data_IF_866191220887
#
_entry.id   IF_866191220887
#
_cell.length_a   1.000
_cell.length_b   1.000
_cell.length_c   1.000
_cell.angle_alpha   90.00
_cell.angle_beta   90.00
_cell.angle_gamma   90.00
#
_symmetry.space_group_name_H-M   'P 1'
#
loop_
_entity.id
_entity.type
_entity.pdbx_description
1 polymer ?
#
# COMPACT_ATOMS: atom_id res chain seq x y z
N UNK A 1 36.78 2.40 1.24
CA UNK A 1 37.00 3.87 0.86
C UNK A 1 35.84 3.75 -0.50
N UNK A 2 34.56 4.65 -0.17
CA UNK A 2 33.70 4.85 -1.40
C UNK A 2 33.99 5.71 -2.16
N UNK A 3 34.04 5.43 -3.48
CA UNK A 3 34.08 6.09 -4.12
C UNK A 3 33.11 7.38 -3.99
N UNK A 4 33.95 9.02 -4.97
CA UNK A 4 32.98 9.90 -4.74
C UNK A 4 32.13 9.66 -5.58
N UNK A 5 30.71 10.33 -5.03
CA UNK A 5 29.31 9.61 -6.07
C UNK A 5 29.30 11.00 -7.20
N UNK A 6 30.16 11.26 -7.34
CA UNK A 6 30.12 12.61 -8.34
C UNK A 6 30.93 11.95 -10.08
N UNK A 7 31.48 10.82 -9.69
CA UNK A 7 31.83 10.11 -11.06
C UNK A 7 30.98 9.13 -11.05
N UNK A 8 30.20 9.52 -12.75
CA UNK A 8 29.47 8.67 -13.31
C UNK A 8 30.03 7.32 -12.84
N UNK A 9 29.17 6.10 -13.00
CA UNK A 9 29.56 4.51 -12.38
C UNK A 9 30.45 4.31 -13.67
N UNK A 10 31.26 3.40 -13.67
CA UNK A 10 31.91 2.60 -14.46
C UNK A 10 31.49 1.21 -14.88
N UNK A 11 31.27 1.19 -16.28
CA UNK A 11 30.45 -0.74 -16.67
C UNK A 11 30.98 -1.03 -16.27
N UNK A 12 31.03 -1.90 -15.76
CA UNK A 12 31.22 -3.48 -14.55
C UNK A 12 30.99 -4.01 -15.42
N UNK A 13 30.36 -4.23 -16.63
CA UNK A 13 30.42 -5.83 -17.31
C UNK A 13 30.75 -5.24 -19.25
N UNK A 14 31.66 -4.86 -19.50
CA UNK A 14 31.88 -4.51 -20.52
C UNK A 14 32.13 -5.34 -21.51
N UNK A 15 31.67 -5.25 -22.58
CA UNK A 15 31.79 -5.82 -24.40
C UNK A 15 33.59 -6.74 -24.16
N UNK A 16 33.86 -7.18 -24.06
CA UNK A 16 35.36 -7.48 -24.62
C UNK A 16 35.80 -8.63 -25.70
N UNK A 17 36.90 -8.56 -26.51
CA UNK A 17 36.79 -9.40 -27.38
C UNK A 17 37.26 -11.22 -27.00
N UNK A 18 37.25 -11.56 -25.56
CA UNK A 18 37.42 -12.33 -25.00
C UNK A 18 35.86 -12.93 -24.38
N UNK A 19 34.92 -11.74 -23.89
CA UNK A 19 33.80 -12.28 -23.57
C UNK A 19 32.74 -11.74 -24.84
N UNK A 20 31.95 -13.11 -24.94
CA UNK A 20 31.10 -12.88 -25.94
C UNK A 20 29.88 -12.31 -26.18
N UNK A 21 29.40 -12.24 -24.60
CA UNK A 21 28.11 -11.18 -24.06
C UNK A 21 28.76 -10.27 -23.03
N UNK A 22 28.19 -8.97 -23.39
CA UNK A 22 28.50 -7.68 -22.31
C UNK A 22 27.82 -6.67 -22.89
N UNK A 23 28.26 -6.09 -22.33
CA UNK A 23 27.15 -4.17 -22.21
C UNK A 23 28.34 -3.32 -22.97
N UNK A 24 27.91 -3.06 -24.30
CA UNK A 24 28.54 -1.86 -24.81
C UNK A 24 29.05 -0.73 -23.84
N UNK A 25 30.04 -0.22 -24.24
CA UNK A 25 30.35 1.43 -23.43
C UNK A 25 29.18 2.16 -24.13
N UNK A 26 28.39 2.45 -25.18
CA UNK A 26 27.45 3.06 -25.47
C UNK A 26 25.93 2.22 -24.63
N UNK A 27 25.72 1.04 -25.07
CA UNK A 27 24.57 0.78 -24.29
C UNK A 27 24.25 1.10 -22.86
N UNK A 28 25.63 1.07 -22.33
CA UNK A 28 25.23 1.27 -21.20
C UNK A 28 25.25 2.85 -20.35
N UNK A 29 25.73 4.07 -21.35
CA UNK A 29 25.80 5.38 -21.19
C UNK A 29 24.16 5.40 -21.32
N UNK A 30 23.38 5.18 -22.48
CA UNK A 30 22.34 4.94 -22.56
C UNK A 30 21.51 4.49 -21.92
N UNK A 31 21.53 3.41 -21.23
CA UNK A 31 20.92 2.77 -19.69
C UNK A 31 21.20 3.76 -18.27
N UNK A 32 22.33 4.22 -18.13
CA UNK A 32 22.79 4.80 -17.19
C UNK A 32 21.64 6.45 -17.14
N UNK A 33 21.74 6.92 -18.73
CA UNK A 33 21.06 8.05 -18.65
C UNK A 33 19.51 7.77 -18.32
N UNK A 34 18.98 6.82 -19.11
CA UNK A 34 17.87 6.40 -18.64
C UNK A 34 17.25 6.39 -16.94
N UNK A 35 17.92 5.46 -16.56
CA UNK A 35 18.14 5.53 -15.43
C UNK A 35 18.23 6.50 -14.19
N UNK A 36 19.36 7.67 -14.95
CA UNK A 36 19.74 8.55 -14.23
C UNK A 36 18.07 9.79 -14.41
N UNK A 37 17.54 9.56 -15.75
CA UNK A 37 15.98 10.24 -15.87
C UNK A 37 15.23 9.69 -15.37
N UNK A 38 14.54 9.00 -14.64
CA UNK A 38 13.93 8.26 -13.25
C UNK A 38 14.18 8.38 -11.98
N UNK A 39 15.93 8.76 -11.72
CA UNK A 39 16.10 8.56 -10.33
C UNK A 39 17.03 9.88 -10.25
N UNK A 40 16.43 11.07 -10.36
CA UNK A 40 16.61 12.24 -10.31
C UNK A 40 17.46 12.65 -8.87
N UNK A 41 17.00 12.44 -8.02
CA UNK A 41 17.98 12.22 -6.32
C UNK A 41 19.09 11.70 -6.77
N UNK A 42 19.48 10.88 -7.59
CA UNK A 42 20.48 10.17 -7.44
C UNK A 42 21.65 11.03 -8.97
N UNK A 43 21.11 12.02 -9.38
CA UNK A 43 22.19 13.02 -11.24
C UNK A 43 23.71 13.23 -10.14
N UNK A 44 24.56 13.16 -11.10
CA UNK A 44 25.36 13.59 -11.09
C UNK A 44 25.76 15.18 -11.05
N UNK A 45 26.04 15.94 -9.71
CA UNK A 45 26.48 17.21 -8.91
C UNK A 45 24.55 17.47 -7.64
N UNK A 46 23.67 16.71 -7.94
CA UNK A 46 22.76 15.99 -6.87
C UNK A 46 23.05 15.94 -5.41
N UNK A 47 24.75 15.41 -5.25
CA UNK A 47 25.00 14.88 -3.91
C UNK A 47 25.71 16.62 -2.70
N UNK A 48 25.12 16.27 -1.57
CA UNK A 48 26.11 17.20 -0.66
C UNK A 48 27.59 16.05 -0.77
N UNK A 49 28.58 17.42 0.16
CA UNK A 49 29.86 16.51 0.28
C UNK A 49 30.06 15.72 1.18
N UNK A 50 28.88 14.76 1.78
CA UNK A 50 28.45 13.77 2.79
C UNK A 50 27.81 12.93 2.04
N UNK A 51 28.19 12.49 0.85
CA UNK A 51 27.44 12.10 -0.05
C UNK A 51 25.91 11.68 0.14
N UNK A 52 25.20 12.94 0.89
CA UNK A 52 23.50 12.67 0.65
C UNK A 52 22.78 12.71 -1.03
N UNK A 53 22.13 12.44 -1.42
CA UNK A 53 21.82 13.00 -2.42
C UNK A 53 20.14 13.53 -2.42
N UNK A 54 20.17 14.27 -3.81
CA UNK A 54 18.94 15.25 -3.43
C UNK A 54 19.42 16.46 -2.79
N UNK A 55 20.47 16.93 -2.46
CA UNK A 55 21.14 17.92 -2.00
C UNK A 55 20.59 17.71 -0.72
N UNK A 56 20.79 16.77 -0.12
CA UNK A 56 20.08 16.10 1.06
C UNK A 56 18.66 16.63 1.34
N UNK A 57 17.94 16.65 0.66
CA UNK A 57 16.59 17.03 0.33
C UNK A 57 15.81 15.29 0.66
N UNK A 58 16.24 14.26 0.65
CA UNK A 58 15.56 12.91 0.88
C UNK A 58 15.09 12.75 2.87
N UNK A 59 16.66 13.60 3.07
CA UNK A 59 16.22 13.65 4.66
C UNK A 59 15.64 14.53 5.36
N UNK A 60 15.19 15.31 4.26
CA UNK A 60 13.87 15.80 5.10
C UNK A 60 12.69 15.63 4.70
N UNK A 61 12.78 14.72 3.88
CA UNK A 61 11.47 13.76 3.58
C UNK A 61 11.00 12.32 5.07
N UNK A 62 12.36 12.44 5.53
CA UNK A 62 12.21 11.45 6.29
C UNK A 62 11.94 12.43 7.61
N UNK A 63 12.25 13.29 8.01
CA UNK A 63 11.62 14.37 8.66
C UNK A 63 10.63 14.99 8.79
N UNK A 64 9.73 15.07 8.03
CA UNK A 64 8.56 14.75 7.59
C UNK A 64 7.67 13.74 7.88
N UNK A 65 7.87 12.64 7.37
CA UNK A 65 7.53 11.10 8.37
C UNK A 65 7.77 11.18 9.33
N UNK A 66 8.38 11.38 10.62
CA UNK A 66 8.44 11.50 11.68
C UNK A 66 7.94 13.33 12.59
N UNK A 67 7.56 13.96 11.53
CA UNK A 67 6.86 15.06 12.23
C UNK A 67 5.05 14.40 12.26
N UNK A 68 4.79 13.39 10.93
CA UNK A 68 3.53 13.34 11.11
C UNK A 68 3.44 12.29 12.12
N UNK A 69 4.31 11.41 12.51
CA UNK A 69 4.21 10.65 13.39
C UNK A 69 3.92 11.29 15.11
N UNK A 70 4.62 11.78 15.18
CA UNK A 70 4.81 12.83 16.15
C UNK A 70 3.29 13.67 16.19
N UNK A 71 2.82 14.42 15.40
CA UNK A 71 1.39 15.12 15.44
C UNK A 71 0.85 13.86 15.60
N UNK A 72 0.51 12.88 14.90
CA UNK A 72 -0.63 11.54 15.51
C UNK A 72 -0.39 11.04 16.82
N UNK A 73 0.82 11.24 17.63
CA UNK A 73 1.54 10.73 18.58
C UNK A 73 0.75 11.69 19.98
N UNK A 74 0.70 12.78 19.56
CA UNK A 74 0.61 14.29 20.30
C UNK A 74 -0.60 14.78 20.76
N UNK A 75 -1.26 14.47 22.02
CA UNK A 75 -2.48 14.31 22.49
C UNK A 75 -2.72 15.98 23.03
N UNK A 76 -1.76 16.54 22.76
CA UNK A 76 -2.30 17.99 22.72
C UNK A 76 -2.02 19.12 21.92
N UNK A 77 -1.90 18.46 20.82
CA UNK A 77 -2.50 19.30 19.68
C UNK A 77 -3.58 19.31 18.78
N UNK A 78 -4.58 19.49 20.27
CA UNK A 78 -5.83 19.44 19.85
C UNK A 78 -6.62 20.67 19.18
N UNK A 79 -5.34 21.57 19.69
CA UNK A 79 -6.32 23.23 19.08
C UNK A 79 -5.26 24.03 18.37
N UNK A 80 -4.54 23.53 17.72
CA UNK A 80 -3.34 24.66 16.83
C UNK A 80 -4.08 24.62 15.27
N UNK A 81 -5.11 26.06 14.85
CA UNK A 81 -5.14 25.70 14.05
C UNK A 81 -4.37 26.29 12.78
N UNK A 82 -3.01 26.69 12.97
CA UNK A 82 -1.78 27.15 12.27
C UNK A 82 -1.15 26.38 11.06
N UNK A 83 -1.58 25.13 11.06
CA UNK A 83 -0.75 24.22 9.92
C UNK A 83 -1.50 23.11 9.51
N UNK A 84 -1.57 22.77 8.00
CA UNK A 84 -1.81 21.91 7.17
C UNK A 84 -2.47 20.73 7.90
N UNK A 85 -2.83 20.40 9.04
CA UNK A 85 -3.94 19.33 9.78
C UNK A 85 -5.00 19.57 10.06
N UNK A 86 -6.24 19.00 9.94
CA UNK A 86 -7.12 18.91 10.50
C UNK A 86 -7.60 18.73 11.92
N UNK A 87 -8.60 18.55 12.84
CA UNK A 87 -9.17 18.16 13.89
C UNK A 87 -8.59 16.65 14.15
N UNK A 88 -7.39 16.18 14.68
CA UNK A 88 -6.87 14.53 14.68
C UNK A 88 -7.53 14.14 15.65
N UNK A 89 -8.12 14.69 16.43
CA UNK A 89 -9.14 13.69 17.39
C UNK A 89 -9.66 12.46 17.46
N UNK A 90 -10.70 12.54 16.56
CA UNK A 90 -11.65 11.52 16.10
C UNK A 90 -10.31 10.18 15.38
N UNK A 91 -9.10 10.84 14.37
CA UNK A 91 -8.42 9.90 13.78
C UNK A 91 -7.44 9.21 15.14
N UNK A 92 -6.68 10.27 16.10
CA UNK A 92 -6.44 9.34 17.30
C UNK A 92 -7.28 8.14 18.05
N UNK A 93 -8.38 8.76 18.31
CA UNK A 93 -9.43 7.61 18.81
C UNK A 93 -9.40 6.58 18.25
N UNK A 94 -9.35 6.72 16.45
CA UNK A 94 -9.91 5.12 15.94
C UNK A 94 -8.58 4.57 16.07
N UNK A 95 -7.18 5.14 15.98
CA UNK A 95 -6.31 4.28 15.61
C UNK A 95 -5.56 3.86 17.25
N UNK A 96 -6.18 4.53 18.44
CA UNK A 96 -5.22 4.31 19.69
C UNK A 96 -6.71 2.63 19.83
N UNK A 97 -8.19 2.81 19.74
CA UNK A 97 -8.84 1.69 19.48
C UNK A 97 -8.95 0.81 19.16
N UNK A 98 -8.15 0.79 18.09
CA UNK A 98 -7.48 -0.86 17.27
C UNK A 98 -6.49 -0.87 17.97
N UNK A 99 -5.94 -0.43 18.12
CA UNK A 99 -4.55 -1.34 18.77
C UNK A 99 -4.87 -1.38 20.34
N UNK A 100 -5.83 -1.01 20.88
CA UNK A 100 -6.33 -1.39 22.19
C UNK A 100 -6.90 -2.55 22.21
N UNK A 101 -7.75 -3.22 21.28
CA UNK A 101 -8.56 -4.41 21.00
C UNK A 101 -7.59 -5.27 20.37
N UNK A 102 -6.65 -5.12 20.34
CA UNK A 102 -5.79 -6.21 19.37
C UNK A 102 -4.71 -6.83 20.64
N UNK A 103 -4.46 -8.34 20.84
CA UNK A 103 -3.54 -8.50 21.43
C UNK A 103 -2.25 -8.68 21.20
N UNK A 104 -1.18 -9.23 21.87
CA UNK A 104 0.23 -9.04 22.01
C UNK A 104 0.56 -9.31 20.32
N UNK A 105 1.32 -8.25 20.20
CA UNK A 105 2.03 -7.69 19.13
C UNK A 105 3.63 -7.85 19.17
N UNK A 106 4.51 -8.90 18.20
CA UNK A 106 5.67 -8.78 18.70
C UNK A 106 6.74 -8.39 17.82
N UNK A 107 6.17 -7.73 16.43
CA UNK A 107 6.61 -7.50 15.16
C UNK A 107 6.08 -6.66 14.30
N UNK A 108 5.96 -5.32 13.63
CA UNK A 108 5.09 -5.06 12.38
C UNK A 108 6.06 -5.09 11.12
N UNK A 109 4.90 -5.59 10.14
CA UNK A 109 5.58 -5.53 8.63
C UNK A 109 4.40 -4.30 7.73
N UNK A 110 5.07 -3.47 7.55
CA UNK A 110 4.60 -2.64 6.46
C UNK A 110 4.76 -3.08 5.10
N UNK A 111 3.82 -2.88 4.59
CA UNK A 111 3.68 -3.86 2.69
C UNK A 111 2.64 -3.00 2.36
N UNK A 112 2.71 -3.29 0.53
CA UNK A 112 1.99 -2.16 -0.51
C UNK A 112 1.95 -0.89 -0.25
N UNK A 113 3.14 -0.19 0.56
CA UNK A 113 3.21 1.18 0.24
C UNK A 113 3.18 2.07 -0.97
N UNK A 114 2.83 2.68 -1.22
CA UNK A 114 3.13 3.55 -2.64
C UNK A 114 4.58 4.19 -2.98
N UNK A 115 5.32 4.29 -3.97
CA UNK A 115 6.42 4.41 -4.30
C UNK A 115 6.47 6.20 -4.06
N UNK A 116 7.34 6.71 -3.64
CA UNK A 116 7.78 8.50 -3.50
C UNK A 116 7.51 8.96 -4.36
N UNK A 117 7.69 8.31 -5.70
CA UNK A 117 8.11 9.43 -7.19
C UNK A 117 8.42 10.62 -7.22
N UNK A 118 9.70 10.61 -6.36
CA UNK A 118 10.33 11.64 -6.12
C UNK A 118 10.93 12.32 -7.49
N UNK A 119 10.43 13.37 -7.69
CA UNK A 119 10.82 14.11 -9.21
C UNK A 119 11.35 15.91 -7.89
N UNK A 120 11.26 16.11 -7.13
CA UNK A 120 11.77 17.34 -6.57
C UNK A 120 11.34 17.27 -5.20
N UNK A 121 11.77 18.47 -4.55
CA UNK A 121 11.05 19.13 -3.08
C UNK A 121 9.54 19.32 -2.79
N UNK A 122 8.99 19.71 -4.46
CA UNK A 122 7.80 20.28 -4.35
C UNK A 122 7.13 19.52 -5.15
N UNK A 123 7.45 17.98 -5.41
CA UNK A 123 6.95 17.47 -6.16
C UNK A 123 7.27 15.53 -6.06
N UNK A 124 6.32 15.12 -5.45
CA UNK A 124 6.61 14.09 -4.64
C UNK A 124 5.42 13.38 -4.29
N UNK A 125 4.97 12.26 -4.16
CA UNK A 125 3.73 11.06 -3.47
C UNK A 125 3.46 11.85 -1.64
N UNK A 126 2.95 12.57 -1.64
CA UNK A 126 2.60 12.85 -0.49
C UNK A 126 2.21 11.98 0.51
N UNK A 127 1.34 11.25 0.01
CA UNK A 127 1.13 9.81 0.69
C UNK A 127 1.95 8.74 1.15
N UNK A 128 2.95 8.49 0.64
CA UNK A 128 4.05 7.72 0.85
C UNK A 128 4.12 8.44 2.42
N UNK A 129 4.17 9.53 3.00
CA UNK A 129 4.77 10.46 4.22
C UNK A 129 3.86 10.07 5.04
N UNK A 130 2.42 10.23 4.44
CA UNK A 130 1.70 10.01 5.70
C UNK A 130 1.41 8.40 6.05
N UNK A 131 1.26 7.87 4.96
CA UNK A 131 1.39 6.28 5.16
C UNK A 131 2.35 5.39 6.17
N UNK A 132 3.83 6.29 5.84
CA UNK A 132 5.04 5.95 6.49
C UNK A 132 4.76 6.43 8.11
N UNK A 133 4.25 7.71 8.27
CA UNK A 133 4.02 8.76 9.48
C UNK A 133 2.77 7.70 9.96
N UNK A 134 2.03 7.26 9.72
CA UNK A 134 0.72 6.86 10.19
C UNK A 134 1.19 4.92 11.09
N UNK A 135 2.07 4.19 9.98
CA UNK A 135 2.81 3.21 10.54
C UNK A 135 3.18 3.28 11.28
N UNK A 136 4.19 4.38 11.20
CA UNK A 136 5.21 4.77 12.73
C UNK A 136 4.83 5.26 14.17
N UNK A 137 3.61 5.71 13.89
CA UNK A 137 2.43 5.77 15.15
C UNK A 137 1.66 4.75 15.86
N UNK A 138 1.20 4.28 14.37
CA UNK A 138 0.76 2.84 15.15
C UNK A 138 1.63 1.60 15.75
N UNK A 139 3.13 1.90 15.69
CA UNK A 139 4.23 1.03 16.02
C UNK A 139 4.63 1.18 17.41
N UNK A 140 4.43 3.20 17.87
CA UNK A 140 4.70 3.70 18.54
C UNK A 140 3.39 3.06 20.19
N UNK A 141 2.42 3.51 19.15
CA UNK A 141 1.11 3.05 19.89
C UNK A 141 0.98 1.99 20.49
N UNK A 142 1.47 0.41 19.79
CA UNK A 142 1.72 -0.44 20.02
C UNK A 142 2.68 -0.92 21.03
N UNK A 143 3.87 -0.17 20.96
CA UNK A 143 4.53 -0.08 22.50
C UNK A 143 4.54 0.80 23.57
N UNK A 144 3.65 1.57 23.71
CA UNK A 144 2.90 1.95 24.75
C UNK A 144 2.09 1.35 25.39
N UNK A 145 1.04 0.79 24.40
CA UNK A 145 0.52 -0.66 25.45
C UNK A 145 0.81 -1.72 26.03
N UNK A 146 1.83 -1.98 25.58
CA UNK A 146 2.72 -3.18 25.76
C UNK A 146 4.16 -3.06 26.53
N UNK A 147 3.84 -1.71 27.12
CA UNK A 147 4.89 -1.29 28.17
C UNK A 147 6.54 -1.40 27.21
N UNK A 148 6.64 -1.42 26.07
CA UNK A 148 7.84 -1.55 25.71
C UNK A 148 8.99 -0.18 25.63
N UNK A 149 10.00 -0.39 25.74
CA UNK A 149 10.32 0.66 25.16
C UNK A 149 10.61 1.48 23.89
N UNK A 150 9.92 1.97 23.58
CA UNK A 150 10.03 3.08 22.80
C UNK A 150 10.81 3.49 20.86
N UNK A 151 10.81 2.74 20.01
CA UNK A 151 11.58 1.97 19.03
C UNK A 151 11.98 0.73 19.32
N UNK A 152 11.89 -0.11 20.06
CA UNK A 152 12.53 -1.48 20.73
C UNK A 152 11.52 -2.71 19.56
N UNK A 153 10.05 -2.66 19.11
CA UNK A 153 9.16 -3.46 18.51
C UNK A 153 9.99 -3.32 16.85
N UNK A 154 10.11 -4.77 16.36
CA UNK A 154 10.72 -5.39 15.33
C UNK A 154 9.63 -4.70 13.89
N UNK A 155 10.58 -3.64 13.10
CA UNK A 155 9.63 -3.02 11.99
C UNK A 155 10.24 -3.81 10.87
N UNK A 156 9.57 -4.40 9.67
CA UNK A 156 10.31 -4.36 8.52
C UNK A 156 9.00 -4.19 7.56
N UNK A 157 9.91 -3.56 6.43
CA UNK A 157 9.17 -3.18 5.19
C UNK A 157 9.08 -3.95 4.19
N UNK A 158 8.49 -4.27 3.43
CA UNK A 158 8.42 -5.66 2.55
C UNK A 158 8.97 -4.87 1.12
N UNK A 159 10.05 -4.94 0.36
CA UNK A 159 10.13 -4.43 -1.18
C UNK A 159 9.33 -5.80 -2.22
N UNK A 160 8.26 -4.97 -2.58
CA UNK A 160 8.04 -5.27 -4.33
C UNK A 160 7.61 -3.95 -4.97
N UNK A 161 8.03 -2.37 -4.16
CA UNK A 161 7.32 -1.80 -4.99
C UNK A 161 8.19 -0.35 -4.62
N UNK A 162 9.41 -0.70 -4.07
CA UNK A 162 10.18 0.61 -3.70
C UNK A 162 11.02 1.06 -4.93
N UNK A 163 11.28 2.43 -5.21
CA UNK A 163 12.11 3.16 -5.45
C UNK A 163 13.78 3.10 -4.88
N UNK A 164 14.85 3.57 -5.82
CA UNK A 164 15.99 3.58 -4.69
C UNK A 164 15.83 4.91 -4.12
N UNK A 165 14.56 6.04 -4.13
CA UNK A 165 14.74 6.83 -3.30
C UNK A 165 13.93 6.08 -2.27
N UNK A 166 13.24 5.46 -2.27
CA UNK A 166 12.22 4.93 -1.39
C UNK A 166 13.45 4.52 0.27
N UNK A 167 13.97 3.23 -0.69
CA UNK A 167 15.18 2.26 0.17
C UNK A 167 15.79 3.41 0.69
N UNK A 168 16.28 4.53 -0.15
CA UNK A 168 17.54 5.13 0.52
C UNK A 168 16.69 6.07 1.87
N UNK A 169 15.46 6.41 1.59
CA UNK A 169 14.95 7.35 3.00
C UNK A 169 14.40 5.86 4.18
N UNK A 170 14.62 4.81 4.30
CA UNK A 170 13.79 3.84 5.05
C UNK A 170 15.40 3.25 5.71
N UNK A 171 16.42 2.54 4.24
CA UNK A 171 17.34 2.01 4.82
C UNK A 171 18.48 2.54 5.37
N UNK A 172 18.86 3.66 4.62
CA UNK A 172 20.07 4.68 4.69
C UNK A 172 19.75 5.75 5.81
N UNK A 173 18.48 6.58 6.02
CA UNK A 173 18.07 7.27 7.06
C UNK A 173 17.22 7.00 8.03
N UNK A 174 16.50 5.80 7.43
CA UNK A 174 15.64 5.78 8.41
C UNK A 174 16.04 4.05 9.37
N UNK A 175 17.03 3.99 8.76
CA UNK A 175 17.84 2.22 9.53
C UNK A 175 17.03 1.33 9.63
N UNK A 176 15.71 1.46 8.69
CA UNK A 176 14.67 0.60 8.63
C UNK A 176 15.21 -0.79 8.04
N UNK A 177 14.46 -2.26 8.65
CA UNK A 177 14.83 -3.35 7.87
C UNK A 177 14.09 -3.70 6.88
N UNK A 178 13.74 -3.39 5.27
CA UNK A 178 14.00 -3.35 4.02
C UNK A 178 13.58 -5.52 3.87
N UNK A 179 12.69 -6.24 3.53
CA UNK A 179 12.44 -7.65 3.41
C UNK A 179 12.17 -8.00 1.80
N UNK A 180 12.86 -8.56 1.25
CA UNK A 180 12.22 -9.19 0.29
C UNK A 180 10.81 -10.56 0.14
N UNK A 181 10.26 -10.44 -0.65
CA UNK A 181 9.05 -12.05 -0.83
C UNK A 181 10.06 -13.06 -1.00
N UNK A 182 10.08 -14.20 -1.01
CA UNK A 182 8.92 -14.89 -0.01
C UNK A 182 9.49 -14.38 1.77
N UNK A 183 10.86 -13.89 2.43
CA UNK A 183 10.69 -13.82 3.44
C UNK A 183 10.32 -13.00 4.64
N UNK A 184 9.38 -11.32 3.30
CA UNK A 184 8.33 -10.90 4.18
C UNK A 184 7.23 -11.44 4.67
N UNK A 185 6.82 -12.69 4.53
CA UNK A 185 5.37 -13.12 4.43
C UNK A 185 5.50 -14.02 5.84
N UNK A 186 6.71 -14.74 5.42
CA UNK A 186 7.22 -15.28 6.72
C UNK A 186 6.79 -14.78 8.29
N UNK A 187 7.51 -13.25 7.96
CA UNK A 187 7.13 -11.97 9.49
C UNK A 187 5.48 -12.45 9.51
N UNK A 188 4.78 -12.65 8.85
CA UNK A 188 3.13 -12.13 9.06
C UNK A 188 2.55 -13.63 9.66
N UNK A 189 2.12 -13.30 11.35
CA UNK A 189 1.41 -14.12 12.07
C UNK A 189 0.37 -14.19 13.13
N UNK A 190 -0.37 -14.47 13.27
CA UNK A 190 -0.95 -14.20 14.99
C UNK A 190 -0.26 -13.29 15.94
N UNK A 191 1.11 -13.06 15.70
CA UNK A 191 1.04 -12.31 16.85
C UNK A 191 1.93 -10.41 16.26
N UNK A 192 1.80 -10.53 14.67
CA UNK A 192 2.15 -9.37 14.10
C UNK A 192 1.05 -8.37 13.49
N UNK A 193 2.12 -7.29 13.81
CA UNK A 193 0.92 -6.22 13.00
C UNK A 193 1.19 -6.08 11.28
N UNK A 194 0.55 -6.19 10.55
CA UNK A 194 0.55 -5.86 9.18
C UNK A 194 -0.08 -4.26 8.86
N UNK A 195 0.82 -3.39 7.99
CA UNK A 195 -0.14 -2.57 7.67
C UNK A 195 -0.13 -2.45 5.91
N UNK A 196 -1.05 -2.76 5.25
CA UNK A 196 -0.99 -3.18 3.80
C UNK A 196 -1.86 -2.49 3.47
N UNK A 197 -1.78 -0.48 3.01
CA UNK A 197 -2.75 0.28 2.70
C UNK A 197 -2.88 0.05 0.64
N UNK A 198 -1.87 -0.69 0.02
CA UNK A 198 -2.40 -0.69 -1.46
C UNK A 198 -1.89 -2.35 -1.45
N UNK A 199 -1.69 -2.96 -0.65
CA UNK A 199 -1.90 -4.64 -1.19
C UNK A 199 -2.76 -5.29 -2.45
N UNK A 200 -2.59 -5.82 -2.81
CA UNK A 200 -3.15 -6.41 -4.11
C UNK A 200 -4.33 -6.86 -3.36
N UNK A 201 -5.28 -6.96 -3.97
CA UNK A 201 -6.74 -7.71 -3.05
C UNK A 201 -6.42 -9.37 -3.78
N UNK A 202 -5.98 -9.45 -4.89
CA UNK A 202 -5.89 -10.73 -5.54
C UNK A 202 -4.87 -11.48 -4.64
N UNK A 203 -4.17 -10.93 -4.08
CA UNK A 203 -2.94 -11.62 -3.04
C UNK A 203 -2.97 -11.55 -1.86
N UNK A 204 -3.72 -10.95 -1.47
CA UNK A 204 -4.49 -10.89 0.41
C UNK A 204 -4.62 -12.40 0.43
N UNK A 205 -4.95 -13.37 -0.09
CA UNK A 205 -5.99 -14.76 -0.30
C UNK A 205 -4.64 -15.56 0.16
N UNK A 206 -3.92 -15.50 -0.74
CA UNK A 206 -2.33 -15.98 -0.80
C UNK A 206 -1.26 -15.90 0.17
N UNK A 207 -1.58 -14.39 0.70
CA UNK A 207 -0.32 -14.21 1.77
C UNK A 207 -0.85 -13.55 3.38
N UNK A 208 -2.20 -12.49 3.28
CA UNK A 208 -2.50 -12.33 4.78
C UNK A 208 -3.97 -13.27 5.47
N UNK A 209 -4.72 -13.89 4.77
CA UNK A 209 -5.61 -14.82 4.82
C UNK A 209 -5.80 -16.01 4.91
N UNK A 210 -4.15 -16.22 4.90
CA UNK A 210 -3.82 -18.11 4.60
C UNK A 210 -3.59 -18.54 5.99
N UNK A 211 -4.40 -19.22 6.77
CA UNK A 211 -4.30 -19.94 8.00
C UNK A 211 -2.83 -19.98 8.54
N UNK A 212 -3.13 -19.36 10.09
CA UNK A 212 -1.62 -19.25 10.83
C UNK A 212 -0.62 -18.32 10.34
N UNK A 213 -1.28 -17.25 9.10
CA UNK A 213 -0.67 -16.14 8.19
C UNK A 213 -1.39 -14.88 9.19
N UNK A 214 -2.88 -15.04 9.61
CA UNK A 214 -3.98 -14.16 10.19
C UNK A 214 -3.26 -13.19 10.99
N UNK A 215 -2.79 -11.96 10.78
CA UNK A 215 -2.06 -10.79 11.64
C UNK A 215 -2.90 -10.84 13.02
N UNK A 216 -2.56 -9.78 14.34
CA UNK A 216 -3.15 -9.47 14.78
C UNK A 216 -4.05 -8.16 15.11
N UNK A 217 -3.42 -7.34 14.01
CA UNK A 217 -3.81 -6.52 14.01
C UNK A 217 -3.43 -5.46 12.36
N UNK A 218 -4.53 -5.84 11.41
CA UNK A 218 -3.83 -5.27 10.09
C UNK A 218 -4.79 -4.17 9.57
N UNK A 219 -4.22 -3.86 8.55
CA UNK A 219 -4.96 -2.82 7.69
C UNK A 219 -4.54 -2.68 7.13
N UNK A 220 -5.44 -3.08 5.78
CA UNK A 220 -5.39 -3.07 4.53
C UNK A 220 -6.61 -2.79 3.88
N UNK A 221 -7.28 -3.70 2.15
CA UNK A 221 -8.27 -3.41 1.67
C UNK A 221 -9.57 -3.57 2.21
N UNK A 222 -10.85 -2.70 1.99
CA UNK A 222 -11.98 -3.13 3.01
C UNK A 222 -12.78 -4.28 2.64
N UNK A 223 -12.78 -5.02 3.53
CA UNK A 223 -13.94 -5.95 3.73
C UNK A 223 -15.20 -5.73 4.05
N UNK A 224 -16.20 -5.30 3.71
CA UNK A 224 -17.34 -5.03 4.16
C UNK A 224 -18.27 -6.30 5.41
N UNK A 225 -18.39 -5.48 6.61
CA UNK A 225 -19.38 -6.42 6.84
C UNK A 225 -20.94 -7.09 6.50
N UNK A 226 -20.71 -8.34 6.02
CA UNK A 226 -21.81 -9.00 4.87
C UNK A 226 -21.13 -8.23 3.56
N UNK A 227 -20.63 -7.78 2.83
CA UNK A 227 -20.02 -7.91 1.56
C UNK A 227 -18.58 -7.70 1.07
N UNK A 228 -18.51 -8.79 0.50
CA UNK A 228 -16.78 -8.80 0.58
C UNK A 228 -16.06 -7.71 -0.34
N UNK A 229 -16.99 -6.78 -1.05
CA UNK A 229 -16.79 -4.88 -0.45
C UNK A 229 -15.62 -5.18 -2.02
N UNK A 230 -13.90 -4.54 -1.78
CA UNK A 230 -13.11 -4.14 -2.70
C UNK A 230 -12.25 -5.58 -2.93
N UNK A 231 -12.71 -6.65 -1.73
CA UNK A 231 -11.74 -8.26 -2.15
C UNK A 231 -12.66 -8.74 -3.36
N UNK A 232 -14.24 -8.23 -2.94
CA UNK A 232 -14.84 -9.05 -4.28
C UNK A 232 -14.75 -9.07 -5.48
N UNK A 233 -14.04 -8.08 -5.75
CA UNK A 233 -13.65 -7.74 -7.25
C UNK A 233 -12.47 -8.69 -7.75
N UNK A 234 -11.67 -9.24 -6.98
CA UNK A 234 -10.76 -10.18 -7.36
C UNK A 234 -11.17 -11.33 -7.28
N UNK A 235 -12.05 -11.65 -6.57
CA UNK A 235 -12.83 -13.39 -7.08
C UNK A 235 -13.54 -13.23 -7.84
N UNK A 236 -14.29 -12.43 -8.18
CA UNK A 236 -15.09 -11.97 -9.70
C UNK A 236 -14.69 -12.17 -10.33
N UNK A 237 -13.08 -11.41 -10.71
CA UNK A 237 -11.93 -11.65 -11.76
C UNK A 237 -11.63 -12.45 -12.48
N UNK A 238 -11.47 -13.23 -11.51
CA UNK A 238 -10.95 -14.33 -11.68
C UNK A 238 -11.86 -15.45 -12.28
N UNK A 239 -13.07 -15.58 -12.07
CA UNK A 239 -14.37 -16.22 -11.91
C UNK A 239 -14.70 -15.53 -13.77
N UNK A 240 -14.47 -14.71 -13.86
CA UNK A 240 -15.61 -14.02 -15.24
C UNK A 240 -14.30 -14.31 -16.41
N UNK A 241 -12.74 -13.89 -15.71
CA UNK A 241 -11.77 -14.25 -16.67
C UNK A 241 -11.83 -15.45 -17.02
N UNK A 242 -12.35 -16.92 -16.39
CA UNK A 242 -12.37 -18.34 -16.68
C UNK A 242 -13.40 -18.25 -17.72
N UNK A 243 -14.63 -17.55 -17.37
CA UNK A 243 -15.99 -17.59 -18.48
C UNK A 243 -15.38 -17.16 -19.62
N UNK A 244 -14.82 -15.88 -20.20
CA UNK A 244 -14.58 -15.12 -21.12
C UNK A 244 -13.41 -16.54 -21.91
N UNK A 245 -12.51 -16.70 -21.57
CA UNK A 245 -11.66 -17.57 -21.80
C UNK A 245 -11.86 -19.31 -21.91
N UNK A 246 -12.48 -19.88 -21.41
CA UNK A 246 -13.14 -21.21 -21.73
C UNK A 246 -14.54 -21.38 -22.33
N UNK A 247 -15.67 -20.42 -22.06
CA UNK A 247 -16.64 -20.61 -22.12
C UNK A 247 -17.58 -21.28 -21.12
N UNK A 248 -16.81 -21.63 -20.03
CA UNK A 248 -17.41 -22.64 -19.09
C UNK A 248 -17.96 -21.74 -17.76
N UNK A 249 -18.99 -21.47 -17.50
CA UNK A 249 -19.74 -21.40 -16.11
C UNK A 249 -19.95 -21.67 -15.27
N UNK A 250 -19.04 -22.82 -14.83
CA UNK A 250 -18.55 -23.17 -13.73
C UNK A 250 -17.86 -22.21 -13.15
N UNK A 251 -18.03 -22.09 -11.61
CA UNK A 251 -17.44 -21.48 -10.91
C UNK A 251 -16.25 -22.17 -10.57
N UNK A 252 -14.42 -21.88 -11.03
CA UNK A 252 -13.37 -22.14 -10.56
C UNK A 252 -13.33 -22.62 -8.94
N UNK A 253 -12.55 -23.76 -8.96
CA UNK A 253 -11.82 -23.60 -7.88
C UNK A 253 -11.20 -23.07 -6.68
N UNK A 254 -10.56 -22.28 -7.49
CA UNK A 254 -9.53 -20.86 -7.38
C UNK A 254 -10.47 -19.73 -6.81
N UNK A 255 -11.72 -19.37 -7.52
CA UNK A 255 -12.39 -18.14 -7.09
C UNK A 255 -13.37 -19.11 -5.72
N UNK A 256 -13.76 -20.38 -5.30
CA UNK A 256 -14.06 -20.90 -4.19
C UNK A 256 -13.19 -20.79 -2.82
N UNK A 257 -11.75 -21.08 -3.26
CA UNK A 257 -10.83 -21.21 -2.21
C UNK A 257 -10.39 -19.70 -1.63
N UNK A 258 -10.23 -18.71 -2.81
CA UNK A 258 -10.54 -17.38 -2.39
C UNK A 258 -11.61 -17.41 -1.02
N UNK A 259 -13.08 -17.66 -2.02
CA UNK A 259 -13.93 -17.13 -1.26
C UNK A 259 -14.07 -17.41 0.41
N UNK A 260 -13.77 -18.84 0.86
CA UNK A 260 -13.80 -19.44 1.83
C UNK A 260 -12.19 -18.74 2.99
N UNK A 261 -11.31 -18.52 1.84
CA UNK A 261 -10.51 -17.43 2.78
C UNK A 261 -10.83 -16.43 3.47
N UNK A 262 -11.73 -15.59 2.98
CA UNK A 262 -11.98 -14.13 3.25
C UNK A 262 -13.35 -14.86 3.96
N UNK A 263 -14.33 -15.30 4.42
CA UNK A 263 -15.12 -15.73 4.88
C UNK A 263 -14.25 -16.82 6.75
N UNK A 264 -13.58 -17.44 6.36
CA UNK A 264 -12.66 -17.67 7.65
C UNK A 264 -11.97 -16.49 8.37
N UNK A 265 -11.75 -15.76 7.40
CA UNK A 265 -10.73 -14.47 7.80
C UNK A 265 -11.92 -13.38 8.71
N UNK A 266 -13.02 -13.35 8.24
CA UNK A 266 -14.01 -12.38 8.68
C UNK A 266 -14.70 -13.13 10.25
N UNK A 267 -14.73 -14.38 10.46
CA UNK A 267 -15.16 -15.09 11.70
C UNK A 267 -13.84 -15.35 12.55
N UNK A 268 -12.92 -14.65 12.11
CA UNK A 268 -12.03 -14.72 13.13
C UNK A 268 -11.37 -13.15 13.64
N UNK A 269 -11.74 -12.78 13.17
CA UNK A 269 -11.41 -11.14 12.59
C UNK A 269 -12.34 -9.97 13.03
N UNK A 270 -12.53 -8.78 13.74
CA UNK A 270 -13.92 -7.79 13.22
C UNK A 270 -13.24 -7.03 12.72
N UNK A 271 -13.88 -5.61 11.54
CA UNK A 271 -13.37 -4.87 10.83
C UNK A 271 -14.06 -3.31 11.44
N UNK A 272 -13.09 -2.68 11.40
CA UNK A 272 -13.42 -1.20 11.21
C UNK A 272 -13.15 -0.22 10.41
N UNK A 273 -14.27 0.58 9.73
CA UNK A 273 -13.83 1.15 8.78
C UNK A 273 -13.09 2.43 9.05
N UNK A 274 -12.17 2.67 8.54
CA UNK A 274 -11.28 4.37 9.44
C UNK A 274 -11.21 4.69 7.59
N UNK A 275 -11.53 6.23 7.98
CA UNK A 275 -11.48 7.51 7.17
C UNK A 275 -10.94 8.30 7.07
N UNK A 276 -9.19 7.91 7.52
CA UNK A 276 -7.71 8.72 7.34
C UNK A 276 -7.79 9.76 7.89
N UNK A 277 -6.48 10.54 7.80
CA UNK A 277 -5.62 11.69 8.34
C UNK A 277 -6.60 12.80 7.79
N UNK A 278 -7.47 13.40 8.75
CA UNK A 278 -8.17 14.52 8.34
C UNK A 278 -7.44 15.71 8.39
N UNK A 279 -6.94 16.50 7.11
CA UNK A 279 -6.51 18.25 7.05
C UNK A 279 -7.67 18.88 7.03
N UNK A 280 -7.47 20.15 7.50
CA UNK A 280 -8.29 21.32 7.67
C UNK A 280 -8.81 21.71 6.35
N UNK A 281 -9.79 22.10 6.04
CA UNK A 281 -10.79 21.94 4.36
C UNK A 281 -10.75 23.39 3.90
N UNK A 282 -10.44 24.06 4.41
CA UNK A 282 -10.27 26.03 4.16
C UNK A 282 -8.95 26.45 2.64
N UNK A 283 -7.78 25.45 2.75
CA UNK A 283 -7.01 26.63 2.19
C UNK A 283 -6.22 25.55 1.05
N UNK A 284 -6.38 24.38 1.23
CA UNK A 284 -5.70 23.45 0.76
C UNK A 284 -6.13 22.01 0.13
N UNK A 285 -7.44 22.19 -0.74
CA UNK A 285 -8.37 20.85 -1.24
C UNK A 285 -8.14 19.99 -1.98
N UNK A 286 -6.89 20.16 -3.06
CA UNK A 286 -6.21 19.05 -3.64
C UNK A 286 -5.83 18.02 -2.71
N UNK A 287 -4.80 18.49 -1.72
CA UNK A 287 -4.16 17.35 -1.05
C UNK A 287 -4.94 16.54 -0.16
N UNK A 288 -5.90 17.55 1.18
CA UNK A 288 -7.02 16.39 1.21
C UNK A 288 -7.56 16.03 0.54
N UNK A 289 -7.84 15.46 -0.11
CA UNK A 289 -8.80 15.21 -1.13
C UNK A 289 -7.85 13.44 -1.88
N UNK A 290 -6.84 13.77 -1.96
CA UNK A 290 -5.71 13.21 -2.39
C UNK A 290 -5.90 12.23 -1.23
N UNK A 291 -5.27 12.71 0.07
CA UNK A 291 -4.98 12.00 1.50
C UNK A 291 -6.35 11.38 1.62
N UNK A 292 -7.40 11.86 1.69
CA UNK A 292 -8.85 10.91 2.28
C UNK A 292 -9.12 9.75 0.79
N UNK A 293 -8.61 9.82 -0.49
CA UNK A 293 -8.54 9.05 -1.25
C UNK A 293 -7.64 7.60 -0.98
N UNK A 294 -6.77 7.97 -0.74
CA UNK A 294 -5.33 7.10 -0.13
C UNK A 294 -5.46 6.44 1.14
N UNK A 295 -6.99 6.75 1.61
CA UNK A 295 -7.40 5.72 2.95
C UNK A 295 -8.61 5.31 3.21
N UNK A 296 -9.36 6.25 1.79
CA UNK A 296 -10.71 5.79 2.25
C UNK A 296 -11.39 4.22 1.71
N UNK A 297 -10.44 3.44 0.94
CA UNK A 297 -10.52 1.94 0.51
C UNK A 297 -9.97 1.21 1.50
N UNK A 298 -9.62 1.85 2.61
CA UNK A 298 -8.92 0.90 3.50
C UNK A 298 -9.40 0.82 4.85
N UNK A 299 -9.62 -0.46 5.97
CA UNK A 299 -10.31 -0.91 7.17
C UNK A 299 -8.85 -1.37 7.97
N UNK A 300 -9.48 -1.26 9.30
CA UNK A 300 -9.00 -1.91 10.58
C UNK A 300 -9.23 -3.09 10.66
N UNK A 301 -8.56 -4.22 10.81
CA UNK A 301 -9.05 -5.60 11.31
C UNK A 301 -8.55 -6.27 12.41
N UNK A 302 -9.08 -6.51 13.40
CA UNK A 302 -8.89 -6.68 15.20
C UNK A 302 -9.23 -8.22 14.82
N UNK A 303 -8.20 -9.14 15.44
CA UNK A 303 -8.48 -10.96 15.89
C UNK A 303 -9.34 -10.33 17.16
N UNK A 304 -10.18 -11.49 16.97
CA UNK A 304 -11.30 -11.59 18.03
C UNK A 304 -10.94 -12.51 19.14
N UNK A 305 -10.68 -11.48 20.74
CA UNK A 305 -10.09 -12.70 21.61
C UNK A 305 -11.63 -12.72 22.71
N UNK A 306 -12.11 -13.83 22.84
CA UNK A 306 -13.47 -14.55 23.29
C UNK A 306 -13.83 -15.66 23.04
N UNK A 307 -14.01 -16.38 23.84
CA UNK A 307 -14.76 -17.82 23.17
C UNK A 307 -16.04 -17.65 22.51
N UNK A 308 -15.16 -18.56 21.25
CA UNK A 308 -16.90 -18.91 20.47
C UNK A 308 -16.99 -20.32 20.72
N UNK A 309 -18.14 -19.81 21.67
CA UNK A 309 -18.88 -20.97 22.31
C UNK A 309 -19.51 -21.38 20.70
N UNK A 310 -19.51 -22.65 20.59
CA UNK A 310 -20.15 -23.85 20.01
C UNK A 310 -21.68 -23.50 20.65
N UNK A 311 -22.32 -22.53 20.21
CA UNK A 311 -23.92 -22.83 20.73
C UNK A 311 -24.93 -21.99 20.14
N UNK A 312 -24.16 -21.54 19.30
CA UNK A 312 -25.18 -21.23 17.99
C UNK A 312 -25.01 -22.26 16.28
N UNK A 313 -24.60 -23.73 16.84
CA UNK A 313 -25.50 -24.34 16.03
C UNK A 313 -26.67 -24.96 15.24
N UNK A 314 -27.48 -23.84 16.18
CA UNK A 314 -29.10 -24.65 16.50
C UNK A 314 -29.37 -22.66 15.06
N UNK A 315 -29.16 -22.65 14.25
CA UNK A 315 -30.06 -21.92 12.81
C UNK A 315 -29.75 -23.19 11.80
N UNK A 316 -30.81 -24.02 11.51
CA UNK A 316 -30.78 -24.57 10.60
C UNK A 316 -30.02 -23.74 9.31
N UNK A 317 -28.98 -24.55 8.51
CA UNK A 317 -28.80 -24.48 7.06
C UNK A 317 -29.28 -24.44 6.45
N UNK A 318 -30.50 -23.63 6.16
CA UNK A 318 -31.39 -24.19 4.80
C UNK A 318 -30.27 -24.09 3.87
N UNK A 319 -30.01 -25.23 2.98
CA UNK A 319 -29.64 -25.55 1.86
C UNK A 319 -30.17 -24.36 0.92
N UNK A 320 -29.08 -23.74 0.62
CA UNK A 320 -29.18 -22.46 -0.65
C UNK A 320 -29.20 -23.54 -1.92
N UNK A 321 -30.11 -24.26 -2.26
CA UNK A 321 -29.91 -24.72 -3.49
C UNK A 321 -29.53 -23.53 -4.62
N UNK A 322 -28.42 -23.92 -5.63
CA UNK A 322 -28.22 -23.05 -6.28
C UNK A 322 -28.36 -22.32 -7.72
N UNK A 323 -30.26 -21.92 -7.14
CA UNK A 323 -30.72 -20.95 -7.81
C UNK A 323 -30.62 -19.50 -7.79
N UNK A 324 -29.94 -18.81 -6.57
CA UNK A 324 -30.52 -17.81 -6.54
C UNK A 324 -29.23 -16.15 -6.60
N UNK A 325 -27.99 -16.81 -6.94
CA UNK A 325 -26.89 -16.22 -7.03
C UNK A 325 -27.11 -15.31 -8.56
N UNK A 326 -28.03 -15.50 -9.08
CA UNK A 326 -27.67 -14.82 -10.61
C UNK A 326 -28.76 -13.99 -11.10
N UNK A 327 -29.73 -13.22 -10.36
CA UNK A 327 -30.70 -11.91 -11.04
C UNK A 327 -30.06 -10.47 -10.79
N UNK A 328 -29.09 -10.42 -9.85
CA UNK A 328 -28.78 -9.28 -9.14
C UNK A 328 -27.87 -8.76 -10.17
N UNK A 329 -26.50 -9.08 -10.84
CA UNK A 329 -25.76 -9.10 -11.67
C UNK A 329 -25.66 -8.61 -12.51
N UNK A 330 -27.28 -9.29 -13.27
CA UNK A 330 -27.81 -8.01 -14.97
C UNK A 330 -28.95 -6.97 -14.51
N UNK A 331 -28.73 -6.32 -13.24
CA UNK A 331 -29.40 -5.11 -13.34
C UNK A 331 -28.45 -3.94 -13.73
N UNK A 332 -26.85 -4.35 -13.49
CA UNK A 332 -25.98 -3.19 -13.65
C UNK A 332 -25.47 -2.95 -15.18
N UNK A 333 -25.83 -4.03 -15.85
CA UNK A 333 -25.28 -4.05 -17.01
C UNK A 333 -26.14 -3.01 -18.13
N UNK A 334 -27.54 -2.64 -18.35
CA UNK A 334 -27.62 -1.46 -19.25
C UNK A 334 -27.07 -0.28 -18.83
N UNK A 335 -26.62 0.19 -17.87
CA UNK A 335 -25.92 1.32 -17.68
C UNK A 335 -24.57 1.60 -18.56
N UNK A 336 -23.74 0.76 -18.45
CA UNK A 336 -22.16 0.45 -19.22
C UNK A 336 -22.57 0.35 -20.78
N UNK A 337 -23.47 0.48 -21.23
CA UNK A 337 -23.89 -0.09 -22.79
C UNK A 337 -24.22 1.45 -22.86
N UNK A 338 -24.83 2.23 -22.65
CA UNK A 338 -25.65 3.28 -23.00
C UNK A 338 -24.54 4.97 -23.41
N UNK A 339 -23.13 4.36 -22.85
CA UNK A 339 -22.19 5.47 -23.15
C UNK A 339 -22.15 5.64 -24.98
N UNK A 340 -22.35 6.31 -25.72
CA UNK A 340 -22.59 6.77 -26.98
C UNK A 340 -20.89 6.27 -27.46
N UNK A 341 -20.91 5.45 -28.46
CA UNK A 341 -19.47 5.05 -28.91
C UNK A 341 -19.98 5.32 -30.87
N UNK A 342 -19.84 6.89 -30.89
CA UNK A 342 -19.90 7.24 -32.14
C UNK A 342 -19.76 8.84 -32.56
N UNK A 343 -18.84 9.61 -31.15
CA UNK A 343 -18.29 11.17 -31.03
C UNK A 343 -16.58 10.70 -30.76
N UNK A 344 -15.51 9.84 -31.30
CA UNK A 344 -14.54 10.11 -30.93
C UNK A 344 -13.75 9.02 -32.42
N UNK A 345 -14.24 9.67 -33.20
CA UNK A 345 -13.07 9.31 -34.56
C UNK A 345 -13.34 10.23 -35.62
N UNK A 346 -12.72 11.49 -35.27
CA UNK A 346 -12.37 12.77 -36.07
C UNK A 346 -11.47 13.52 -35.34
N UNK A 347 -10.54 13.00 -35.14
CA UNK A 347 -9.08 14.54 -34.66
C UNK A 347 -7.74 13.60 -34.66
N UNK A 348 -7.92 12.59 -36.20
CA UNK A 348 -6.60 12.03 -36.81
C UNK A 348 -6.35 13.04 -38.44
N UNK A 349 -7.62 13.61 -39.01
CA UNK A 349 -6.83 13.97 -40.25
C UNK A 349 -7.20 16.23 -40.59
N UNK A 350 -6.76 16.69 -39.46
CA UNK A 350 -6.24 17.87 -39.99
C UNK A 350 -4.83 18.73 -39.77
N UNK A 351 -3.93 18.19 -40.06
CA UNK A 351 -2.78 18.74 -40.68
C UNK A 351 -2.28 17.97 -41.30
N UNK A 352 -1.91 19.45 -42.98
CA UNK A 352 -1.07 19.14 -43.95
C UNK A 352 -2.41 19.15 -45.39
N UNK A 353 -2.58 21.03 -45.65
CA UNK A 353 -2.20 21.29 -46.87
C UNK A 353 -3.50 22.78 -46.79
N UNK A 354 -3.14 23.82 -47.00
CA UNK A 354 -1.87 24.33 -47.81
C UNK A 354 -2.11 25.49 -47.95
N UNK A 355 -1.16 26.12 -48.31
CA UNK A 355 -0.68 28.17 -49.05
C UNK A 355 -2.07 28.90 -48.94
N UNK A 356 -1.88 30.14 -48.18
CA UNK A 356 -1.75 30.92 -49.17
C UNK A 356 -1.21 32.31 -48.25
#
# INVERSE_FOLDING_TARGET
MAGNPQSRPINPFPLSATNRVGISGSEWSDHLEEWLYGHQAFKPGSYLPDGQPAHGRLRYIWLQILDVTRIIMDDRTCDNPTGLYGNLGPVRKSLRAAVKKAGPITKAVCMGLGPIRYRSLFNYNFDYVQQCGVFFALCQMIEEKQDMQLGTLPVFFQEPAFELEDRWILERIGRQTIVRVPAANDLMNVQSFVYAPHFPSNLLFNTICRPGFEPELLFTNTFHTGDLGSVGYAITDIYLSKVYWTRDSTVNQEAIDMYDAAKRFLQTHEGTVYWGVYVLEENNQPLAKLLRAAFSSSSFYVRRHGAVSQSDSKRPVKTLEAKVLLPNLWSCLPKLLSLDFDQTLDLTLRSRTAKR
#
